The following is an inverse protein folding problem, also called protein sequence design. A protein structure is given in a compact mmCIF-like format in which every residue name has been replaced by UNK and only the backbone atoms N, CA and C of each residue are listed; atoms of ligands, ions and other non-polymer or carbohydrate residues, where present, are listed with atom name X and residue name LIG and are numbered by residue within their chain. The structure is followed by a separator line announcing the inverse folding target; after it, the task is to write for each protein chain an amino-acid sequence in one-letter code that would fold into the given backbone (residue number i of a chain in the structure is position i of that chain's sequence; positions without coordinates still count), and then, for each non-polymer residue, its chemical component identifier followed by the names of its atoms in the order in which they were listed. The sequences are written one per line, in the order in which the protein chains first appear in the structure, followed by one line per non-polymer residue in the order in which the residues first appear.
data_IF_463894400328
#
_entry.id   IF_463894400328
#
_cell.length_a   1.000
_cell.length_b   1.000
_cell.length_c   1.000
_cell.angle_alpha   90.00
_cell.angle_beta   90.00
_cell.angle_gamma   90.00
#
_symmetry.space_group_name_H-M   'P 1'
#
loop_
_entity.id
_entity.type
_entity.pdbx_description
1 polymer ?
#
# COMPACT_ATOMS: atom_id res chain seq x y z
N UNK A 1 22.01 -6.56 -17.37
CA UNK A 1 20.79 -5.92 -17.19
C UNK A 1 19.43 -6.96 -16.55
N UNK A 2 19.59 -6.75 -15.16
CA UNK A 2 18.61 -7.64 -14.67
C UNK A 2 17.39 -6.94 -15.08
N UNK A 3 16.20 -7.86 -15.05
CA UNK A 3 14.64 -6.87 -15.33
C UNK A 3 13.95 -6.27 -14.39
N UNK A 4 14.76 -5.50 -13.50
CA UNK A 4 14.36 -5.51 -12.15
C UNK A 4 13.11 -4.38 -12.22
N UNK A 5 12.63 -4.22 -11.24
CA UNK A 5 11.40 -3.76 -10.75
C UNK A 5 11.56 -2.08 -10.96
N UNK A 6 11.13 -1.36 -11.85
CA UNK A 6 11.38 0.10 -12.23
C UNK A 6 9.95 1.13 -10.97
N UNK A 7 10.76 1.60 -9.96
CA UNK A 7 9.74 2.20 -9.39
C UNK A 7 9.04 3.47 -9.85
N UNK A 8 7.88 3.72 -10.22
CA UNK A 8 7.02 4.60 -10.65
C UNK A 8 6.29 5.22 -9.75
N UNK A 9 6.49 6.67 -9.39
CA UNK A 9 5.55 7.22 -7.98
C UNK A 9 3.81 7.41 -8.29
N UNK A 10 4.04 7.46 -9.66
CA UNK A 10 2.69 7.73 -10.32
C UNK A 10 1.87 6.35 -10.27
N UNK A 11 2.08 5.08 -10.81
CA UNK A 11 1.80 3.72 -10.54
C UNK A 11 1.38 3.38 -9.08
N UNK A 12 2.96 3.67 -8.15
CA UNK A 12 2.22 3.29 -6.47
C UNK A 12 1.28 4.25 -6.29
N UNK A 13 1.41 5.47 -6.28
CA UNK A 13 -0.04 5.94 -5.76
C UNK A 13 -1.32 6.17 -6.32
N UNK A 14 -1.13 5.07 -7.66
CA UNK A 14 -2.91 4.73 -8.48
C UNK A 14 -2.95 3.23 -7.42
N UNK A 15 -1.71 2.68 -7.52
CA UNK A 15 -1.83 1.12 -6.29
C UNK A 15 -2.39 1.26 -4.99
N UNK A 16 -1.83 2.02 -4.47
CA UNK A 16 -2.20 2.80 -2.68
C UNK A 16 -3.73 3.27 -2.96
N UNK A 17 -4.54 4.20 -3.99
CA UNK A 17 -5.61 3.91 -3.99
C UNK A 17 -6.75 3.25 -4.17
N UNK A 18 -6.28 2.38 -4.98
CA UNK A 18 -6.85 0.63 -5.07
C UNK A 18 -7.21 0.20 -3.68
N UNK A 19 -5.46 0.00 -3.47
CA UNK A 19 -5.63 -0.69 -2.28
C UNK A 19 -6.55 0.03 -1.02
N UNK A 20 -6.77 0.80 -0.71
CA UNK A 20 -7.07 1.43 0.42
C UNK A 20 -8.94 1.75 0.29
N UNK A 21 -9.74 1.85 -1.20
CA UNK A 21 -10.58 1.89 -2.05
C UNK A 21 -10.75 0.33 -1.41
N UNK A 22 -10.30 -0.57 -1.66
CA UNK A 22 -10.57 -2.13 -1.53
C UNK A 22 -10.66 -2.79 -0.34
N UNK A 23 -9.91 -1.84 0.77
CA UNK A 23 -9.79 -2.17 2.06
C UNK A 23 -10.48 -1.88 2.66
N UNK A 24 -11.89 -0.67 2.69
CA UNK A 24 -12.86 0.11 2.61
C UNK A 24 -13.74 -0.58 2.34
N UNK A 25 -14.41 -0.84 0.79
CA UNK A 25 -15.23 -1.59 0.41
C UNK A 25 -15.36 -2.79 0.95
N UNK A 26 -14.52 -3.61 1.01
CA UNK A 26 -15.07 -4.94 1.51
C UNK A 26 -14.80 -5.23 2.96
N UNK A 27 -14.28 -4.10 3.84
CA UNK A 27 -14.74 -3.79 5.80
C UNK A 27 -16.36 -3.24 5.96
N UNK A 28 -16.34 -3.15 4.89
CA UNK A 28 -18.36 -1.99 4.60
C UNK A 28 -19.06 -3.26 4.84
N UNK A 29 -19.38 -4.66 4.17
CA UNK A 29 -19.66 -5.59 4.36
C UNK A 29 -19.81 -6.76 5.36
N UNK A 30 -20.29 -6.39 6.85
CA UNK A 30 -20.33 -7.70 7.63
C UNK A 30 -21.62 -8.83 7.45
N UNK A 31 -20.95 -10.03 7.08
CA UNK A 31 -21.89 -11.41 6.86
C UNK A 31 -22.26 -11.74 8.13
N UNK A 32 -24.33 -11.74 8.32
CA UNK A 32 -24.89 -11.84 8.77
C UNK A 32 -25.29 -13.42 8.28
N UNK A 33 -25.62 -14.40 9.91
CA UNK A 33 -25.92 -15.84 9.21
C UNK A 33 -27.18 -16.00 9.55
N UNK A 34 -27.84 -16.40 8.30
CA UNK A 34 -29.02 -16.44 7.70
C UNK A 34 -29.89 -18.02 8.89
N UNK A 35 -31.18 -17.35 9.54
CA UNK A 35 -32.06 -18.23 10.12
C UNK A 35 -32.33 -19.22 9.54
N UNK A 36 -33.48 -20.02 10.62
CA UNK A 36 -33.93 -21.08 10.51
C UNK A 36 -33.17 -22.11 9.71
N UNK A 37 -31.95 -22.30 10.04
CA UNK A 37 -31.26 -23.63 9.61
C UNK A 37 -31.68 -24.75 10.93
N UNK A 38 -32.49 -24.63 11.37
CA UNK A 38 -32.74 -25.45 12.24
C UNK A 38 -31.60 -25.97 13.34
N UNK A 39 -31.45 -27.54 13.58
CA UNK A 39 -29.87 -27.89 14.39
C UNK A 39 -28.84 -27.20 13.78
N UNK A 40 -28.41 -26.53 12.63
CA UNK A 40 -27.16 -26.16 12.10
C UNK A 40 -26.79 -24.74 12.35
N UNK A 41 -27.75 -24.04 12.97
CA UNK A 41 -27.61 -22.72 13.10
C UNK A 41 -26.31 -22.11 13.84
N UNK A 42 -26.16 -22.96 14.77
CA UNK A 42 -25.21 -22.51 15.48
C UNK A 42 -23.64 -22.89 14.74
N UNK A 43 -23.30 -24.10 13.97
CA UNK A 43 -22.51 -24.44 13.20
C UNK A 43 -22.51 -23.54 12.05
N UNK A 44 -23.76 -22.92 11.26
CA UNK A 44 -23.29 -21.95 10.31
C UNK A 44 -23.33 -20.48 10.85
N UNK A 45 -23.66 -19.76 12.27
CA UNK A 45 -22.94 -18.29 12.90
C UNK A 45 -21.50 -18.94 12.92
N UNK A 46 -20.81 -20.04 13.76
CA UNK A 46 -19.46 -20.14 13.56
C UNK A 46 -18.65 -20.14 12.32
N UNK A 47 -19.34 -20.16 11.19
CA UNK A 47 -18.45 -20.44 9.61
C UNK A 47 -18.88 -19.23 9.36
N UNK A 48 -20.17 -18.01 9.13
CA UNK A 48 -20.14 -16.73 9.07
C UNK A 48 -18.95 -16.12 9.89
N UNK A 49 -18.85 -16.37 11.17
CA UNK A 49 -17.68 -15.61 11.87
C UNK A 49 -16.87 -15.66 11.55
N UNK A 50 -16.20 -17.05 10.95
CA UNK A 50 -14.91 -17.19 10.14
C UNK A 50 -14.54 -16.47 8.71
N UNK A 51 -15.43 -16.68 8.29
CA UNK A 51 -15.83 -15.98 7.21
C UNK A 51 -15.48 -14.21 7.42
N UNK A 52 -15.77 -13.77 8.10
CA UNK A 52 -15.65 -12.07 8.59
C UNK A 52 -14.18 -11.85 8.78
N UNK A 53 -13.74 -12.68 9.68
CA UNK A 53 -12.29 -12.64 10.52
C UNK A 53 -11.47 -13.00 9.10
N UNK A 54 -11.94 -13.94 8.06
CA UNK A 54 -10.75 -13.72 7.28
C UNK A 54 -10.66 -12.13 6.01
N UNK A 55 -12.00 -11.65 6.08
CA UNK A 55 -12.12 -10.74 5.34
C UNK A 55 -12.03 -9.60 5.86
N UNK A 56 -11.80 -9.36 6.79
CA UNK A 56 -10.98 -8.13 8.05
C UNK A 56 -9.55 -8.51 7.91
N UNK A 57 -9.23 -9.55 7.91
CA UNK A 57 -7.68 -9.60 7.50
C UNK A 57 -7.35 -9.55 6.38
N UNK A 58 -7.82 -9.85 5.13
CA UNK A 58 -7.64 -9.35 3.52
C UNK A 58 -7.67 -7.56 3.79
N UNK A 59 -8.71 -7.57 3.94
CA UNK A 59 -9.11 -5.38 4.46
C UNK A 59 -7.31 -4.99 5.25
N UNK A 60 -7.31 -5.45 6.19
CA UNK A 60 -6.04 -5.06 7.17
C UNK A 60 -4.56 -5.05 5.87
N UNK A 61 -4.47 -6.34 5.51
CA UNK A 61 -3.31 -6.67 4.34
C UNK A 61 -2.80 -5.55 3.13
N UNK A 62 -4.70 -5.05 2.32
CA UNK A 62 -4.26 -4.06 1.89
C UNK A 62 -3.87 -2.97 2.50
N UNK A 63 -4.47 -2.37 3.23
CA UNK A 63 -4.10 -1.04 4.29
C UNK A 63 -2.48 -1.41 4.60
N UNK A 64 -1.92 -2.29 4.79
CA UNK A 64 -0.61 -2.13 5.40
C UNK A 64 -0.01 -2.40 4.19
N UNK A 65 -0.23 -3.18 2.70
CA UNK A 65 0.83 -2.41 1.88
C UNK A 65 0.16 -1.11 1.32
N UNK A 66 -0.57 -0.74 1.28
CA UNK A 66 -0.73 0.92 1.15
C UNK A 66 -0.04 1.85 1.62
N UNK A 67 -0.02 1.57 3.23
CA UNK A 67 1.20 1.90 3.82
C UNK A 67 2.49 2.05 3.50
N UNK A 68 2.75 1.08 3.09
CA UNK A 68 4.15 0.55 3.06
C UNK A 68 4.90 1.04 1.60
N UNK A 69 3.93 0.98 0.24
CA UNK A 69 3.80 1.75 -0.44
C UNK A 69 4.11 3.06 -0.41
N UNK A 70 3.41 4.13 0.64
CA UNK A 70 3.41 5.03 0.32
C UNK A 70 5.24 5.78 1.16
N UNK A 71 5.06 4.85 2.01
CA UNK A 71 6.18 5.16 2.93
C UNK A 71 7.98 4.84 1.86
N UNK A 72 7.78 3.69 0.88
CA UNK A 72 8.59 3.42 0.00
C UNK A 72 8.55 4.90 -0.73
N UNK A 73 7.52 5.05 -1.28
CA UNK A 73 7.87 6.44 -2.48
C UNK A 73 8.38 7.31 -1.39
N UNK A 74 7.73 8.26 -0.45
CA UNK A 74 8.19 9.30 0.53
C UNK A 74 9.47 8.54 0.87
N UNK A 75 10.78 7.75 0.64
CA UNK A 75 12.09 7.62 0.62
C UNK A 75 12.53 7.85 -0.03
N UNK A 76 11.80 7.21 -1.70
CA UNK A 76 12.78 8.06 -2.77
C UNK A 76 12.50 9.13 -3.10
N UNK A 77 11.73 9.75 -3.07
CA UNK A 77 11.93 11.26 -3.38
C UNK A 77 12.65 11.93 -2.29
N UNK A 78 12.54 11.97 -0.90
CA UNK A 78 13.52 12.09 0.06
C UNK A 78 14.87 11.72 -0.83
N UNK A 79 15.34 10.78 -1.19
CA UNK A 79 16.51 10.47 -2.26
C UNK A 79 17.19 10.97 -2.77
N UNK A 80 15.91 11.08 -4.04
CA UNK A 80 16.00 11.91 -5.03
C UNK A 80 16.72 13.64 -5.14
N UNK A 81 16.36 13.88 -3.77
CA UNK A 81 15.74 15.33 -3.14
C UNK A 81 17.04 15.61 -3.06
N UNK A 82 17.70 14.99 -2.20
CA UNK A 82 18.98 14.49 -1.34
C UNK A 82 20.03 14.94 -2.62
N UNK A 83 20.00 13.82 -3.67
CA UNK A 83 20.83 13.63 -4.39
C UNK A 83 20.72 15.02 -5.88
N UNK A 84 19.63 15.37 -5.88
CA UNK A 84 19.59 16.67 -6.51
C UNK A 84 20.53 17.75 -5.93
N UNK A 85 20.69 18.43 -4.43
CA UNK A 85 21.18 19.03 -3.60
C UNK A 85 22.78 18.93 -3.59
N UNK A 86 23.19 17.62 -3.73
CA UNK A 86 24.44 17.08 -3.78
C UNK A 86 24.83 17.46 -4.95
N UNK A 87 23.71 17.03 -6.25
CA UNK A 87 24.35 17.46 -7.85
C UNK A 87 24.94 18.72 -7.84
N UNK A 88 24.00 19.59 -7.60
CA UNK A 88 23.53 20.87 -7.59
C UNK A 88 24.85 22.03 -6.48
N UNK A 89 25.48 21.32 -5.59
CA UNK A 89 26.62 21.44 -4.84
C UNK A 89 28.14 21.50 -5.51
N UNK A 90 27.73 20.33 -6.13
CA UNK A 90 28.72 19.98 -6.98
C UNK A 90 28.77 20.95 -7.92
N UNK A 91 28.03 21.12 -8.89
CA UNK A 91 27.94 21.98 -10.19
C UNK A 91 28.75 23.72 -9.65
N UNK A 92 27.92 23.92 -8.67
CA UNK A 92 28.32 25.45 -7.74
C UNK A 92 30.13 25.38 -7.38
N UNK A 93 30.64 24.40 -7.18
CA UNK A 93 31.70 24.24 -6.20
C UNK A 93 32.76 24.22 -7.89
N UNK A 94 32.36 23.26 -9.03
CA UNK A 94 33.47 23.16 -10.32
C UNK A 94 33.49 24.67 -10.82
N UNK A 95 32.02 25.39 -11.20
CA UNK A 95 31.69 26.47 -11.30
C UNK A 95 32.86 27.34 -10.39
N UNK A 96 32.96 27.92 -9.51
CA UNK A 96 33.53 28.65 -8.64
C UNK A 96 35.03 28.24 -8.73
N UNK A 97 36.12 27.17 -9.26
CA UNK A 97 36.99 26.78 -9.72
C UNK A 97 37.30 27.19 -10.99
N UNK A 98 36.29 27.32 -11.59
CA UNK A 98 37.13 28.07 -13.20
C UNK A 98 36.35 27.10 -13.99
N UNK A 99 35.70 25.54 -13.76
CA UNK A 99 35.30 24.14 -14.75
C UNK A 99 33.99 25.16 -15.42
N UNK A 100 33.96 25.36 -16.36
CA UNK A 100 33.32 25.43 -17.39
C UNK A 100 32.70 24.42 -18.16
#
# INVERSE_FOLDING_TARGET
MSGGIKWNADDVSRAVNILEYSCEDVCSYTLEAPSGAGSNEADLTAQVERINKVIWKAAFCSSAVAHGLTAASEAFASTDDQEAINFQAMQEYLRNRGAR
#
